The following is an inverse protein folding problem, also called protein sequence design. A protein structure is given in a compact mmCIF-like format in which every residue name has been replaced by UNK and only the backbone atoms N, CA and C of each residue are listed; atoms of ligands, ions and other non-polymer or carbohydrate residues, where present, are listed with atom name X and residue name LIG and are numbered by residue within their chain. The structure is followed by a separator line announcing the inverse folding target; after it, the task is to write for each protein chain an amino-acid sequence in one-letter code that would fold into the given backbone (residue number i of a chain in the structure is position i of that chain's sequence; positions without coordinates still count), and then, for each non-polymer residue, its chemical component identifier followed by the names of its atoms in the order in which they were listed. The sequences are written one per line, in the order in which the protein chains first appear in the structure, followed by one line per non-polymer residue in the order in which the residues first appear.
data_IF_867340953615
#
_entry.id   IF_867340953615
#
_cell.length_a   1.000
_cell.length_b   1.000
_cell.length_c   1.000
_cell.angle_alpha   90.00
_cell.angle_beta   90.00
_cell.angle_gamma   90.00
#
_symmetry.space_group_name_H-M   'P 1'
#
loop_
_entity.id
_entity.type
_entity.pdbx_description
1 polymer ?
#
# COMPACT_ATOMS: atom_id res chain seq x y z
N UNK A 1 13.39 -26.73 34.08
CA UNK A 1 13.88 -25.67 33.18
C UNK A 1 13.22 -25.28 32.12
N UNK A 2 12.17 -24.23 32.11
CA UNK A 2 11.76 -23.64 30.60
C UNK A 2 13.52 -22.66 30.36
N UNK A 3 13.82 -23.21 29.40
CA UNK A 3 14.64 -22.04 28.20
C UNK A 3 13.89 -20.69 28.23
N UNK A 4 14.21 -19.35 28.85
CA UNK A 4 13.50 -18.23 28.45
C UNK A 4 14.11 -17.69 27.12
N UNK A 5 13.03 -18.26 25.98
CA UNK A 5 13.73 -18.03 24.82
C UNK A 5 12.76 -16.20 24.51
N UNK A 6 14.11 -15.72 24.22
CA UNK A 6 14.54 -14.34 23.90
C UNK A 6 12.90 -13.88 22.93
N UNK A 7 12.65 -13.21 23.36
CA UNK A 7 11.11 -12.57 22.92
C UNK A 7 12.00 -11.59 21.57
N UNK A 8 11.00 -12.00 20.71
CA UNK A 8 11.02 -11.07 19.29
C UNK A 8 11.11 -9.66 19.21
N UNK A 9 11.37 -8.65 18.85
CA UNK A 9 11.93 -7.57 18.76
C UNK A 9 11.10 -6.89 17.92
N UNK A 10 10.39 -6.12 18.16
CA UNK A 10 9.27 -5.28 16.86
C UNK A 10 9.69 -4.00 17.31
N UNK A 11 9.95 -3.51 15.48
CA UNK A 11 10.14 -1.96 15.53
C UNK A 11 8.42 -1.66 14.91
N UNK A 12 7.73 -0.11 15.74
CA UNK A 12 6.30 -0.36 15.27
C UNK A 12 6.68 1.15 14.52
N UNK A 13 6.41 1.52 13.37
CA UNK A 13 6.45 2.83 12.57
C UNK A 13 4.63 3.18 12.85
N UNK A 14 4.18 3.92 13.22
CA UNK A 14 2.95 4.71 13.03
C UNK A 14 2.44 6.04 13.69
N UNK A 15 1.94 6.53 12.82
CA UNK A 15 2.18 8.35 13.68
C UNK A 15 0.63 8.56 14.23
N UNK A 16 -0.01 7.74 14.30
CA UNK A 16 -1.76 7.86 14.74
C UNK A 16 -1.47 7.35 15.96
N UNK A 17 -1.32 8.24 17.54
CA UNK A 17 -1.36 8.19 18.64
C UNK A 17 -1.82 6.74 19.32
N UNK A 18 -3.21 7.20 19.55
CA UNK A 18 -4.03 5.89 20.17
C UNK A 18 -4.37 4.77 19.37
N UNK A 19 -4.17 4.47 18.38
CA UNK A 19 -3.72 3.31 17.71
C UNK A 19 -2.65 2.36 17.84
N UNK A 20 -1.52 3.10 17.76
CA UNK A 20 -0.29 2.62 17.53
C UNK A 20 0.02 2.36 19.10
N UNK A 21 -0.84 3.30 20.55
CA UNK A 21 -0.60 2.59 21.64
C UNK A 21 -1.18 1.46 21.69
N UNK A 22 -2.37 1.58 21.11
CA UNK A 22 -3.22 0.08 21.04
C UNK A 22 -2.48 -1.06 20.75
N UNK A 23 -1.79 -1.09 19.25
CA UNK A 23 -1.11 -1.98 18.96
C UNK A 23 0.20 -2.40 19.60
N UNK A 24 1.04 -1.37 20.18
CA UNK A 24 2.01 -1.66 21.73
C UNK A 24 1.28 -2.62 22.62
N UNK A 25 0.92 -2.02 22.75
CA UNK A 25 -0.07 -3.15 24.33
C UNK A 25 -1.04 -4.60 23.43
N UNK A 26 -0.95 -4.67 22.41
CA UNK A 26 -1.43 -5.93 22.15
C UNK A 26 -0.39 -6.58 21.41
N UNK A 27 0.71 -6.04 21.01
CA UNK A 27 1.91 -7.19 20.47
C UNK A 27 2.48 -7.54 22.13
N UNK A 28 3.04 -6.24 23.11
CA UNK A 28 3.68 -6.84 24.43
C UNK A 28 2.99 -7.49 24.90
N UNK A 29 1.72 -7.68 24.80
CA UNK A 29 0.51 -8.82 25.34
C UNK A 29 1.36 -10.46 24.87
N UNK A 30 1.65 -10.68 24.04
CA UNK A 30 1.95 -11.48 23.30
C UNK A 30 3.07 -12.07 23.82
N UNK A 31 3.48 -13.82 24.28
CA UNK A 31 4.19 -14.35 25.10
C UNK A 31 5.78 -13.52 24.13
N UNK A 32 6.04 -14.27 22.68
CA UNK A 32 6.49 -14.32 21.73
C UNK A 32 7.47 -13.10 21.18
N UNK A 33 6.85 -11.90 21.79
CA UNK A 33 7.09 -10.30 21.14
C UNK A 33 7.06 -9.44 22.13
N UNK A 34 8.12 -8.56 22.28
CA UNK A 34 7.99 -7.32 22.49
C UNK A 34 8.68 -5.97 21.54
N UNK A 35 8.28 -4.82 22.13
CA UNK A 35 8.43 -3.57 21.33
C UNK A 35 9.74 -3.19 21.43
N UNK A 36 10.58 -3.35 20.21
CA UNK A 36 11.43 -2.44 20.96
C UNK A 36 12.17 -0.75 20.74
N UNK A 37 11.08 -0.58 19.41
CA UNK A 37 10.91 0.81 19.22
C UNK A 37 9.64 1.49 18.49
N UNK A 38 9.55 2.76 18.63
CA UNK A 38 8.16 3.06 18.33
C UNK A 38 8.05 4.39 17.69
N UNK A 39 8.05 4.73 15.95
CA UNK A 39 8.58 5.67 15.40
C UNK A 39 7.48 6.40 15.14
N UNK A 40 7.32 7.73 14.82
CA UNK A 40 5.99 8.43 14.51
C UNK A 40 6.68 8.61 12.60
N UNK A 41 6.70 8.02 11.91
CA UNK A 41 6.75 8.04 10.00
C UNK A 41 8.70 8.22 9.64
N UNK A 42 8.67 7.86 8.56
CA UNK A 42 10.29 7.51 8.15
C UNK A 42 10.98 8.29 8.45
N UNK A 43 10.92 9.69 8.64
CA UNK A 43 12.09 11.08 8.93
C UNK A 43 12.84 10.13 10.21
N UNK A 44 12.51 9.99 10.93
CA UNK A 44 12.83 9.46 12.62
C UNK A 44 13.81 7.83 12.54
N UNK A 45 13.28 7.50 11.24
CA UNK A 45 14.40 6.33 10.77
C UNK A 45 15.94 6.42 11.07
N UNK A 46 16.28 7.98 10.49
CA UNK A 46 17.59 7.90 10.38
C UNK A 46 18.53 8.65 11.40
N UNK A 47 17.17 8.85 12.32
CA UNK A 47 18.30 9.83 13.71
C UNK A 47 17.69 8.45 14.47
N UNK A 48 17.13 7.14 14.83
CA UNK A 48 16.61 6.71 15.63
C UNK A 48 17.78 5.87 16.40
N UNK A 49 18.37 5.90 17.30
CA UNK A 49 19.07 5.08 18.48
C UNK A 49 17.89 3.84 18.81
N UNK A 50 17.71 2.91 17.97
CA UNK A 50 17.40 1.60 18.79
C UNK A 50 18.02 0.74 19.34
N UNK A 51 17.58 0.44 20.99
CA UNK A 51 18.98 -0.44 21.57
C UNK A 51 19.49 -1.62 21.05
N UNK A 52 18.47 -2.49 20.12
CA UNK A 52 19.11 -3.72 19.60
C UNK A 52 18.06 -3.56 18.08
N UNK A 53 18.93 -4.45 17.31
CA UNK A 53 18.00 -4.58 15.76
C UNK A 53 17.06 -5.06 15.85
N UNK A 54 15.38 -4.86 14.86
CA UNK A 54 14.31 -5.46 15.09
C UNK A 54 14.36 -6.74 14.14
N UNK A 55 13.88 -7.78 14.91
CA UNK A 55 13.59 -9.15 14.54
C UNK A 55 12.15 -8.91 13.10
N UNK A 56 11.31 -8.29 13.67
CA UNK A 56 10.35 -7.09 12.56
C UNK A 56 10.33 -5.95 12.33
N UNK A 57 9.96 -5.37 11.08
CA UNK A 57 9.37 -3.78 11.39
C UNK A 57 8.01 -4.02 10.91
N UNK A 58 7.02 -3.52 11.73
CA UNK A 58 5.52 -3.09 11.40
C UNK A 58 5.27 -1.41 11.11
N UNK A 59 4.76 -1.65 9.90
CA UNK A 59 4.84 -0.13 9.34
C UNK A 59 3.55 0.39 8.57
N UNK A 60 3.01 1.60 9.20
CA UNK A 60 2.14 2.07 8.56
C UNK A 60 2.20 2.82 7.51
N UNK A 61 1.51 2.79 6.19
CA UNK A 61 1.41 3.14 5.08
C UNK A 61 0.76 4.77 5.42
N UNK A 62 -0.12 4.99 6.18
CA UNK A 62 -0.85 6.20 6.29
C UNK A 62 -1.93 6.31 5.71
N UNK A 63 -2.32 7.86 5.48
CA UNK A 63 -3.04 8.09 4.31
C UNK A 63 -2.41 8.20 2.70
N UNK A 64 -0.88 8.13 3.02
CA UNK A 64 -0.64 8.42 1.69
C UNK A 64 0.18 6.86 1.10
N UNK A 65 0.13 6.43 0.40
CA UNK A 65 0.59 5.24 -0.50
C UNK A 65 2.16 5.64 -0.54
N UNK A 66 2.52 6.73 -0.72
CA UNK A 66 3.94 7.10 -1.54
C UNK A 66 4.44 7.54 0.04
N UNK A 67 4.24 7.93 1.16
CA UNK A 67 5.23 8.16 1.89
C UNK A 67 5.12 7.18 2.76
N UNK A 68 4.24 5.90 2.81
CA UNK A 68 4.42 4.73 2.99
C UNK A 68 5.54 3.73 2.28
N UNK A 69 5.30 3.75 1.15
CA UNK A 69 6.89 3.48 0.60
C UNK A 69 7.90 4.00 0.54
N UNK A 70 7.80 5.09 0.91
CA UNK A 70 9.45 5.94 1.24
C UNK A 70 10.17 5.40 3.30
N UNK A 71 8.74 4.95 3.48
CA UNK A 71 8.59 4.41 4.94
C UNK A 71 9.77 2.78 4.73
N UNK A 72 8.57 1.86 3.79
CA UNK A 72 9.69 0.68 3.76
C UNK A 72 11.00 1.02 2.94
N UNK A 73 11.23 1.53 1.95
CA UNK A 73 12.51 2.13 1.34
C UNK A 73 13.79 2.46 1.92
N UNK A 74 12.99 2.86 3.65
CA UNK A 74 14.59 3.65 4.79
C UNK A 74 14.38 2.53 5.40
N UNK A 75 13.59 1.88 6.01
CA UNK A 75 13.18 0.30 6.74
C UNK A 75 14.38 -0.37 6.06
N UNK A 76 14.10 -0.67 4.70
CA UNK A 76 14.69 -1.62 4.02
C UNK A 76 16.42 -1.51 3.66
N UNK A 77 16.21 0.14 3.41
CA UNK A 77 18.09 0.54 3.52
C UNK A 77 18.71 0.29 4.77
N UNK A 78 17.97 0.08 5.91
CA UNK A 78 18.90 0.55 7.05
C UNK A 78 18.98 -0.95 7.25
N UNK A 79 18.13 -1.92 7.25
CA UNK A 79 17.80 -3.32 8.02
C UNK A 79 17.21 -3.90 6.64
N UNK A 80 18.28 -4.87 5.57
CA UNK A 80 17.51 -5.05 4.46
C UNK A 80 17.15 -6.49 4.69
N UNK A 81 17.58 -7.26 5.52
CA UNK A 81 17.34 -8.68 5.82
C UNK A 81 16.19 -8.56 6.82
N UNK A 82 15.19 -7.50 7.67
CA UNK A 82 14.52 -7.97 8.50
C UNK A 82 13.08 -8.04 7.88
N UNK A 83 11.95 -8.57 8.05
CA UNK A 83 10.84 -8.40 7.98
C UNK A 83 10.10 -7.17 7.84
N UNK A 84 9.47 -6.78 7.11
CA UNK A 84 8.73 -5.66 7.17
C UNK A 84 6.64 -6.31 6.50
N UNK A 85 6.34 -6.34 7.56
CA UNK A 85 4.98 -6.11 7.58
C UNK A 85 3.95 -4.68 7.54
N UNK A 86 3.24 -4.86 6.76
CA UNK A 86 2.48 -3.49 6.39
C UNK A 86 1.39 -3.90 7.45
N UNK A 87 0.97 -2.92 7.65
CA UNK A 87 -0.31 -2.45 8.41
C UNK A 87 -1.08 -1.01 8.30
N UNK A 88 -2.49 -1.15 7.57
CA UNK A 88 -2.62 0.08 6.70
C UNK A 88 -3.82 -0.07 6.62
N UNK A 89 -4.85 1.41 6.89
CA UNK A 89 -6.03 1.13 6.29
C UNK A 89 -6.51 0.97 4.40
N UNK A 90 -5.19 1.08 3.63
CA UNK A 90 -5.50 1.37 2.55
C UNK A 90 -6.12 0.16 1.78
N UNK A 91 -6.98 0.28 0.74
CA UNK A 91 -7.46 -0.89 0.02
C UNK A 91 -7.40 -1.00 -1.21
N UNK A 92 -6.89 -0.05 -1.99
CA UNK A 92 -7.12 0.01 -3.34
C UNK A 92 -5.69 -0.81 -4.00
N UNK A 93 -6.30 -0.93 -5.32
CA UNK A 93 -5.11 -2.46 -5.84
C UNK A 93 -3.95 -1.53 -6.01
N UNK A 94 -3.89 -0.21 -5.93
CA UNK A 94 -2.57 0.26 -6.50
C UNK A 94 -1.85 0.59 -5.22
N UNK A 95 -2.21 0.71 -4.01
CA UNK A 95 -1.28 0.69 -2.88
C UNK A 95 -0.92 -0.35 -2.83
N UNK A 96 -1.98 -1.72 -2.88
CA UNK A 96 -1.54 -3.11 -2.53
C UNK A 96 -0.35 -3.57 -3.36
N UNK A 97 -0.16 -3.04 -4.78
CA UNK A 97 0.21 -3.56 -5.53
C UNK A 97 2.16 -2.61 -5.59
N UNK A 98 1.62 -1.60 -5.03
CA UNK A 98 2.99 -0.59 -4.82
C UNK A 98 3.57 -1.47 -3.36
N UNK A 99 2.76 -1.81 -2.40
CA UNK A 99 3.40 -2.21 -1.58
C UNK A 99 3.97 -3.47 -1.43
N UNK A 100 3.46 -4.70 -2.11
CA UNK A 100 4.63 -5.76 -2.56
C UNK A 100 5.36 -5.47 -3.31
N UNK A 101 5.38 -4.86 -4.65
CA UNK A 101 6.48 -4.39 -5.81
C UNK A 101 7.95 -4.11 -4.78
N UNK A 102 7.61 -3.34 -3.15
CA UNK A 102 8.86 -2.89 -3.07
C UNK A 102 9.03 -3.52 -2.17
N UNK A 103 8.40 -5.02 -2.02
CA UNK A 103 9.35 -6.12 -1.48
C UNK A 103 8.80 -6.13 0.23
N UNK A 104 7.46 -5.76 0.10
CA UNK A 104 7.09 -5.63 1.84
C UNK A 104 6.96 -7.30 2.22
N UNK A 105 7.28 -8.31 2.96
CA UNK A 105 7.18 -9.13 3.20
C UNK A 105 5.29 -10.02 3.85
N UNK A 106 4.58 -8.80 4.26
CA UNK A 106 3.43 -8.78 4.59
C UNK A 106 2.41 -7.62 4.59
N UNK A 107 1.33 -7.88 3.86
CA UNK A 107 0.40 -6.63 4.27
C UNK A 107 -0.98 -7.00 4.52
N UNK A 108 -1.67 -6.25 5.98
CA UNK A 108 -2.61 -6.67 6.74
C UNK A 108 -3.27 -5.05 6.80
N UNK A 109 -4.58 -5.18 6.81
CA UNK A 109 -5.42 -4.31 7.11
C UNK A 109 -6.01 -3.34 8.49
N UNK A 110 -5.88 -2.93 9.20
CA UNK A 110 -6.02 -1.74 10.10
C UNK A 110 -7.73 -2.89 10.73
N UNK A 111 -8.23 -2.55 9.79
CA UNK A 111 -9.47 -3.26 9.85
C UNK A 111 -9.52 -5.01 10.36
N UNK A 112 -8.70 -5.67 10.16
CA UNK A 112 -8.46 -7.01 10.40
C UNK A 112 -8.49 -7.40 11.94
N UNK A 113 -8.95 -8.29 12.19
CA UNK A 113 -8.75 -9.06 14.03
C UNK A 113 -7.05 -9.16 14.45
N UNK A 114 -7.30 -9.10 15.78
CA UNK A 114 -5.82 -9.34 16.19
C UNK A 114 -5.28 -10.76 16.28
N UNK A 115 -5.72 -11.28 15.65
CA UNK A 115 -5.81 -13.15 15.56
C UNK A 115 -5.12 -12.72 14.41
N UNK A 116 -5.42 -12.10 13.01
CA UNK A 116 -5.09 -12.11 12.06
C UNK A 116 -3.56 -11.11 11.92
N UNK A 117 -3.13 -10.22 12.93
CA UNK A 117 -2.19 -9.46 13.33
C UNK A 117 -1.29 -10.48 13.76
N UNK A 118 -1.50 -11.26 14.66
CA UNK A 118 -0.55 -12.48 15.20
C UNK A 118 0.04 -13.48 13.88
N UNK A 119 -0.87 -13.47 13.61
CA UNK A 119 -0.78 -15.19 12.44
C UNK A 119 0.14 -14.18 11.02
N UNK A 120 -0.06 -12.59 10.91
CA UNK A 120 0.55 -11.99 10.01
C UNK A 120 2.47 -11.96 10.81
N UNK A 121 2.20 -11.52 11.64
CA UNK A 121 3.52 -11.43 12.26
C UNK A 121 4.48 -12.72 12.45
N UNK A 122 3.79 -13.95 12.67
CA UNK A 122 4.39 -15.07 12.38
C UNK A 122 5.06 -15.46 11.15
N UNK A 123 4.27 -15.38 10.74
CA UNK A 123 4.05 -15.54 9.01
C UNK A 123 5.53 -15.13 8.58
N UNK A 124 5.29 -13.88 8.73
CA UNK A 124 6.51 -12.94 7.66
C UNK A 124 8.14 -13.48 8.74
N UNK A 125 8.11 -13.70 9.62
CA UNK A 125 9.42 -13.92 10.55
C UNK A 125 9.46 -15.57 10.20
N UNK A 126 9.02 -16.29 9.83
CA UNK A 126 9.08 -17.64 9.40
C UNK A 126 9.49 -17.50 7.77
N UNK A 127 9.96 -16.06 7.56
CA UNK A 127 10.38 -16.00 5.73
C UNK A 127 9.22 -16.20 4.35
N UNK A 128 7.44 -16.90 5.17
CA UNK A 128 6.60 -16.55 4.88
C UNK A 128 6.17 -15.35 4.19
N UNK A 129 5.17 -15.37 2.83
CA UNK A 129 4.79 -13.88 2.63
C UNK A 129 3.13 -14.21 3.42
N UNK A 130 3.00 -12.81 3.91
CA UNK A 130 1.39 -12.91 4.51
C UNK A 130 0.61 -11.58 3.96
N UNK A 131 -0.71 -12.03 3.52
CA UNK A 131 -1.65 -11.33 2.55
C UNK A 131 -2.86 -11.04 3.26
N UNK A 132 -3.72 -10.38 3.82
CA UNK A 132 -4.44 -10.36 4.68
C UNK A 132 -6.05 -11.21 3.86
N UNK A 133 -6.75 -11.99 4.89
CA UNK A 133 -7.99 -13.12 3.42
C UNK A 133 -8.42 -11.92 3.09
N UNK A 134 -9.00 -10.70 3.87
CA UNK A 134 -9.84 -9.51 3.36
C UNK A 134 -9.78 -9.12 1.74
N UNK A 135 -8.29 -9.13 1.48
CA UNK A 135 -7.93 -8.89 0.31
C UNK A 135 -7.19 -9.85 -0.52
N UNK A 136 -7.13 -10.33 0.02
CA UNK A 136 -6.40 -11.85 -0.90
C UNK A 136 -7.06 -12.23 -2.27
N UNK A 137 -8.40 -12.05 -2.31
CA UNK A 137 -9.20 -12.53 -3.77
C UNK A 137 -8.77 -10.94 -5.13
N UNK A 138 -8.60 -10.21 -4.27
CA UNK A 138 -8.09 -8.70 -4.63
C UNK A 138 -6.61 -9.21 -5.57
N UNK A 139 -5.95 -9.32 -4.49
CA UNK A 139 -4.35 -9.60 -4.96
C UNK A 139 -4.40 -10.48 -6.01
N UNK A 140 -4.94 -11.63 -5.79
CA UNK A 140 -5.29 -12.58 -7.07
C UNK A 140 -5.40 -12.19 -7.96
N UNK A 141 -6.26 -11.72 -7.78
CA UNK A 141 -7.40 -11.06 -9.18
C UNK A 141 -6.75 -10.29 -10.13
N UNK A 142 -6.29 -9.29 -9.24
CA UNK A 142 -4.86 -8.43 -9.92
C UNK A 142 -4.13 -8.86 -10.36
N UNK A 143 -2.99 -9.71 -10.38
CA UNK A 143 -2.29 -10.76 -10.82
C UNK A 143 -2.25 -11.01 -11.70
N UNK A 144 -3.47 -12.29 -11.80
CA UNK A 144 -4.37 -13.03 -12.89
C UNK A 144 -4.85 -12.21 -13.97
N UNK A 145 -5.44 -10.86 -13.72
CA UNK A 145 -5.65 -9.91 -14.71
C UNK A 145 -4.44 -9.25 -15.30
N UNK A 146 -3.02 -9.17 -14.94
CA UNK A 146 -2.22 -9.09 -15.54
C UNK A 146 -1.36 -10.27 -16.27
N UNK A 147 -1.64 -10.43 -17.62
CA UNK A 147 -1.49 -11.05 -18.59
C UNK A 147 -0.15 -9.96 -18.80
N UNK A 148 1.12 -10.04 -19.08
CA UNK A 148 2.29 -9.20 -19.05
C UNK A 148 2.18 -8.43 -20.46
N UNK A 149 1.64 -7.08 -20.74
CA UNK A 149 1.64 -6.03 -21.51
C UNK A 149 3.00 -5.53 -20.62
N UNK A 150 4.06 -5.18 -21.34
CA UNK A 150 4.93 -4.64 -21.66
C UNK A 150 4.53 -3.57 -20.81
N UNK A 151 4.59 -3.03 -19.39
CA UNK A 151 4.58 -1.78 -18.42
C UNK A 151 5.83 -1.06 -18.67
N UNK A 152 5.78 0.09 -19.69
CA UNK A 152 6.33 1.13 -19.41
C UNK A 152 6.48 1.83 -18.05
N UNK A 153 6.45 2.17 -17.50
CA UNK A 153 6.40 3.30 -16.22
C UNK A 153 5.84 4.24 -16.57
N UNK A 154 4.44 4.32 -16.32
CA UNK A 154 3.32 6.04 -17.15
C UNK A 154 4.21 7.13 -16.20
N UNK A 155 4.66 8.06 -16.35
CA UNK A 155 5.39 9.21 -15.90
C UNK A 155 4.01 9.77 -15.10
N UNK A 156 3.02 9.97 -15.77
CA UNK A 156 1.64 10.85 -15.30
C UNK A 156 1.05 10.32 -13.53
N UNK A 157 1.81 8.69 -13.15
CA UNK A 157 1.40 8.08 -11.95
C UNK A 157 -0.07 7.90 -12.16
N UNK A 158 -0.80 7.64 -13.08
CA UNK A 158 -1.82 6.96 -13.17
C UNK A 158 -2.37 5.61 -13.54
N UNK A 159 -3.22 5.16 -12.58
CA UNK A 159 -3.46 3.85 -12.53
C UNK A 159 -4.17 3.62 -13.88
N UNK A 160 -3.96 2.43 -14.11
CA UNK A 160 -4.51 1.58 -15.67
C UNK A 160 -6.22 2.06 -16.26
N UNK A 161 -7.07 1.84 -14.85
CA UNK A 161 -8.21 2.41 -14.90
C UNK A 161 -8.23 3.68 -14.69
N UNK A 162 -7.68 4.75 -14.47
CA UNK A 162 -7.89 5.89 -14.57
C UNK A 162 -6.71 6.21 -16.01
N UNK A 163 -5.96 5.48 -16.58
CA UNK A 163 -5.99 5.83 -18.02
C UNK A 163 -7.05 5.74 -19.09
N UNK A 164 -7.54 4.11 -19.00
CA UNK A 164 -8.68 4.10 -19.23
C UNK A 164 -9.51 5.50 -19.46
N UNK A 165 -10.10 5.26 -18.48
CA UNK A 165 -10.96 6.52 -18.36
C UNK A 165 -10.57 8.25 -19.03
N UNK A 166 -9.35 7.98 -19.00
CA UNK A 166 -9.10 9.46 -19.80
C UNK A 166 -9.19 9.46 -20.99
N UNK A 167 -8.26 8.19 -21.65
CA UNK A 167 -8.31 7.65 -22.92
C UNK A 167 -10.07 7.63 -23.25
N UNK A 168 -10.97 7.53 -22.88
CA UNK A 168 -12.38 7.43 -23.45
C UNK A 168 -12.90 9.31 -23.20
N UNK A 169 -12.55 9.81 -21.67
CA UNK A 169 -12.51 11.07 -22.01
C UNK A 169 -12.15 12.07 -23.40
N UNK A 170 -11.06 11.29 -23.59
CA UNK A 170 -10.33 12.35 -25.16
C UNK A 170 -11.16 11.89 -26.31
N UNK A 171 -11.37 10.44 -26.26
CA UNK A 171 -12.66 10.25 -27.30
C UNK A 171 -14.31 11.11 -27.23
N UNK A 172 -14.07 12.47 -26.10
CA UNK A 172 -15.52 12.65 -26.08
C UNK A 172 -16.37 11.88 -25.55
N UNK A 173 -16.44 10.65 -24.72
CA UNK A 173 -17.96 10.13 -24.15
C UNK A 173 -17.89 10.51 -23.06
N UNK A 174 -19.06 10.72 -22.60
CA UNK A 174 -19.97 10.91 -21.02
C UNK A 174 -19.70 10.30 -20.34
N UNK A 175 -19.77 10.43 -19.14
CA UNK A 175 -19.42 9.97 -17.53
C UNK A 175 -20.25 8.43 -17.76
N UNK A 176 -22.37 8.62 -18.18
CA UNK A 176 -22.59 7.69 -18.65
C UNK A 176 -22.26 6.27 -19.66
N UNK A 177 -21.95 6.89 -20.60
CA UNK A 177 -21.20 6.38 -21.88
C UNK A 177 -20.08 5.11 -21.31
N UNK A 178 -19.08 6.12 -20.67
CA UNK A 178 -17.96 5.62 -19.77
C UNK A 178 -18.46 4.29 -18.97
N UNK A 179 -19.33 4.74 -18.02
CA UNK A 179 -19.88 3.55 -17.68
C UNK A 179 -20.48 2.33 -18.00
N UNK A 180 -21.13 2.33 -18.97
CA UNK A 180 -21.69 1.45 -19.67
C UNK A 180 -20.51 0.89 -20.42
N UNK A 181 -19.52 1.58 -21.39
CA UNK A 181 -18.37 0.37 -21.99
C UNK A 181 -17.73 -0.18 -21.28
N UNK A 182 -16.92 0.37 -19.59
CA UNK A 182 -16.58 -0.58 -18.59
C UNK A 182 -16.91 -1.16 -18.00
N UNK A 183 -19.06 -1.26 -18.03
CA UNK A 183 -19.53 -1.82 -17.27
C UNK A 183 -19.41 -1.63 -15.57
N UNK A 184 -19.70 -0.56 -15.00
CA UNK A 184 -19.21 -0.52 -13.88
C UNK A 184 -20.59 0.97 -13.78
N UNK A 185 -20.67 1.15 -12.44
CA UNK A 185 -21.50 2.50 -11.81
C UNK A 185 -20.90 3.59 -12.58
N UNK A 186 -21.93 4.34 -12.81
CA UNK A 186 -21.64 6.01 -13.01
C UNK A 186 -20.42 6.17 -11.57
N UNK A 187 -21.22 6.03 -10.78
CA UNK A 187 -20.50 6.89 -9.37
C UNK A 187 -19.47 6.29 -9.31
N UNK A 188 -18.78 5.26 -10.30
CA UNK A 188 -17.55 4.54 -10.02
C UNK A 188 -16.55 5.05 -10.92
N UNK A 189 -16.93 5.66 -12.22
CA UNK A 189 -16.41 6.73 -13.14
C UNK A 189 -16.61 8.21 -12.48
N UNK A 190 -17.05 8.50 -12.22
CA UNK A 190 -16.92 9.86 -11.59
C UNK A 190 -15.61 10.27 -10.38
N UNK A 191 -15.36 9.12 -9.75
CA UNK A 191 -14.38 8.59 -8.57
C UNK A 191 -13.23 8.57 -10.05
N UNK A 192 -12.97 7.69 -10.35
CA UNK A 192 -11.93 7.73 -11.15
C UNK A 192 -11.37 9.18 -12.02
N UNK A 193 -12.44 9.54 -12.73
CA UNK A 193 -12.43 11.58 -13.20
C UNK A 193 -11.72 11.99 -12.21
N UNK A 194 -12.42 11.65 -10.93
CA UNK A 194 -12.16 12.87 -9.95
C UNK A 194 -10.53 12.78 -9.44
N UNK A 195 -9.84 11.66 -9.38
CA UNK A 195 -8.90 11.01 -8.85
C UNK A 195 -8.04 11.15 -10.23
N UNK A 196 -7.86 10.98 -11.37
CA UNK A 196 -7.20 11.29 -12.67
C UNK A 196 -7.03 13.03 -12.32
N UNK A 197 -7.53 13.72 -12.65
CA UNK A 197 -7.90 15.40 -12.57
C UNK A 197 -7.21 16.29 -11.38
N UNK A 198 -7.18 14.65 -9.78
CA UNK A 198 -6.11 15.52 -8.97
C UNK A 198 -4.71 15.52 -9.34
N UNK A 199 -4.69 14.15 -10.41
CA UNK A 199 -3.21 13.34 -10.04
C UNK A 199 -2.60 13.95 -11.24
N UNK A 200 -3.17 14.72 -12.17
CA UNK A 200 -2.67 15.40 -13.62
C UNK A 200 -2.66 16.96 -13.07
N UNK A 201 -3.69 17.52 -11.89
CA UNK A 201 -3.53 18.72 -11.98
C UNK A 201 -4.54 19.62 -12.81
N UNK A 202 -5.61 18.80 -13.58
CA UNK A 202 -6.54 19.32 -14.58
C UNK A 202 -7.46 19.38 -14.06
N UNK A 203 -8.62 20.49 -14.65
CA UNK A 203 -9.96 20.65 -14.10
C UNK A 203 -11.17 20.70 -14.58
N UNK A 204 -10.87 20.42 -16.37
CA UNK A 204 -12.02 20.37 -17.22
C UNK A 204 -11.29 19.01 -18.40
N UNK A 205 -12.62 18.31 -18.68
CA UNK A 205 -12.32 17.20 -19.56
C UNK A 205 -12.10 17.83 -20.63
N UNK A 206 -11.87 18.82 -21.29
CA UNK A 206 -11.21 19.27 -22.83
C UNK A 206 -9.23 19.21 -22.23
N UNK A 207 -9.26 19.70 -21.09
CA UNK A 207 -7.62 19.46 -20.26
C UNK A 207 -6.99 18.62 -20.74
N UNK A 208 -8.21 17.53 -20.09
CA UNK A 208 -8.08 15.88 -19.52
C UNK A 208 -7.59 15.60 -21.38
N UNK A 209 -8.27 15.84 -22.04
CA UNK A 209 -8.41 15.22 -23.77
C UNK A 209 -7.08 15.78 -24.37
N UNK A 210 -6.95 17.21 -23.69
CA UNK A 210 -5.26 17.76 -24.81
C UNK A 210 -4.33 16.98 -24.08
N UNK A 211 -4.31 16.92 -22.82
CA UNK A 211 -2.76 16.08 -22.32
C UNK A 211 -2.92 14.76 -22.45
N UNK A 212 -4.32 13.88 -22.71
CA UNK A 212 -4.04 12.40 -23.20
C UNK A 212 -3.60 12.70 -24.71
N UNK A 213 -3.84 13.68 -25.69
CA UNK A 213 -2.94 13.75 -27.38
C UNK A 213 -1.58 13.85 -26.78
N UNK A 214 -1.55 15.11 -26.00
CA UNK A 214 0.05 15.84 -26.12
C UNK A 214 1.20 14.45 -25.89
N UNK A 215 0.61 13.93 -24.96
CA UNK A 215 1.37 12.39 -23.98
C UNK A 215 1.14 11.36 -24.98
N UNK A 216 0.66 11.18 -26.37
CA UNK A 216 0.73 9.48 -26.98
C UNK A 216 -0.45 8.89 -26.30
N UNK A 217 -1.38 9.23 -25.44
CA UNK A 217 -2.22 8.31 -24.59
C UNK A 217 -3.41 7.86 -26.04
N UNK A 218 -3.54 8.76 -26.52
CA UNK A 218 -4.71 8.87 -27.71
C UNK A 218 -3.21 9.43 -29.00
N UNK A 219 -4.16 8.74 -30.05
CA UNK A 219 -3.59 8.86 -31.60
C UNK A 219 -4.64 9.53 -32.40
N UNK A 220 -4.88 10.53 -33.02
CA UNK A 220 -5.78 11.01 -33.59
C UNK A 220 -6.15 10.38 -35.32
#
# INVERSE_FOLDING_TARGET
MQTLRRKLQVLLIDEEGLLRDGLCAMIDLEEGFAIAGVIAGSAALHTLSVPTDPDLIVADFGASAVRGLETVAAARSRWPSVPILVLTFQQDDAAIESALRAGVDGYLLKTDRRAELLNAMHSVIDRKRYISPSIFDRVVNGFVSQRPAPSRADPSGLSDREREVMKLIAQGLRTREIAEKLSVSHKTVEKHRTNLMRKLGLRTAAAVAAYAISNGYLRL
#
